data_IF_722809391439
#
_entry.id   IF_722809391439
#
_cell.length_a   1.000
_cell.length_b   1.000
_cell.length_c   1.000
_cell.angle_alpha   90.00
_cell.angle_beta   90.00
_cell.angle_gamma   90.00
#
_symmetry.space_group_name_H-M   'P 1'
#
loop_
_entity.id
_entity.type
_entity.pdbx_description
1 polymer ?
#
# COMPACT_ATOMS: atom_id res chain seq x y z
N UNK A 1 64.03 32.63 -29.44
CA UNK A 1 65.12 31.68 -28.68
C UNK A 1 64.49 31.40 -27.45
N UNK A 2 63.69 30.08 -27.35
CA UNK A 2 63.51 29.19 -27.15
C UNK A 2 63.29 28.24 -25.84
N UNK A 3 63.53 27.03 -25.58
CA UNK A 3 61.69 26.31 -25.36
C UNK A 3 61.73 25.73 -23.81
N UNK A 4 60.66 25.18 -23.35
CA UNK A 4 60.79 23.58 -22.66
C UNK A 4 61.27 24.28 -21.35
N UNK A 5 60.52 24.42 -20.64
CA UNK A 5 60.70 23.58 -19.18
C UNK A 5 59.63 22.10 -18.85
N UNK A 6 60.23 21.30 -18.59
CA UNK A 6 59.71 19.78 -19.20
C UNK A 6 59.51 19.85 -17.16
N UNK A 7 57.86 19.01 -17.31
CA UNK A 7 57.56 18.17 -16.35
C UNK A 7 57.96 17.79 -14.98
N UNK A 8 56.29 18.48 -14.02
CA UNK A 8 56.62 17.72 -12.25
C UNK A 8 57.10 17.95 -11.58
N UNK A 9 56.42 17.82 -10.24
CA UNK A 9 55.54 17.52 -9.95
C UNK A 9 54.22 17.87 -8.23
N UNK A 10 53.47 16.90 -8.59
CA UNK A 10 52.51 16.58 -7.54
C UNK A 10 52.88 17.51 -6.05
N UNK A 11 51.23 18.07 -5.35
CA UNK A 11 51.34 18.57 -4.29
C UNK A 11 50.26 18.03 -4.02
N UNK A 12 49.82 16.75 -3.06
CA UNK A 12 48.83 15.94 -2.75
C UNK A 12 48.47 16.90 -1.46
N UNK A 13 47.27 17.56 -1.65
CA UNK A 13 46.68 18.30 -0.20
C UNK A 13 45.52 17.55 -0.45
N UNK A 14 45.84 16.62 0.73
CA UNK A 14 44.06 16.00 1.32
C UNK A 14 43.38 16.91 1.78
N UNK A 15 42.38 17.12 0.85
CA UNK A 15 40.73 17.50 1.02
C UNK A 15 39.38 16.29 1.96
N UNK A 16 39.79 15.89 3.42
CA UNK A 16 38.28 15.35 3.21
C UNK A 16 37.39 16.02 3.10
N UNK A 17 36.71 15.65 1.86
CA UNK A 17 35.32 16.05 1.86
C UNK A 17 34.72 15.07 2.09
N UNK A 18 34.04 15.65 3.56
CA UNK A 18 33.36 15.39 4.57
C UNK A 18 31.94 15.10 4.25
N UNK A 19 31.73 14.08 4.28
CA UNK A 19 30.03 13.38 4.19
C UNK A 19 29.45 14.30 4.62
N UNK A 20 28.46 14.64 3.84
CA UNK A 20 27.03 15.31 3.85
C UNK A 20 26.05 14.70 3.16
N UNK A 21 26.52 13.61 2.73
CA UNK A 21 24.87 12.86 2.06
C UNK A 21 23.74 13.37 2.93
N UNK A 22 23.20 14.16 2.06
CA UNK A 22 22.04 13.95 2.60
C UNK A 22 20.75 13.52 2.90
N UNK A 23 20.69 13.27 4.36
CA UNK A 23 19.82 12.13 5.13
C UNK A 23 18.66 11.39 4.11
N UNK A 24 18.32 10.00 4.07
CA UNK A 24 17.72 9.32 3.38
C UNK A 24 16.23 9.97 4.58
N UNK A 25 15.34 10.53 3.69
CA UNK A 25 13.87 10.59 4.60
C UNK A 25 13.54 9.03 4.71
N UNK A 26 13.83 8.59 5.44
CA UNK A 26 13.02 7.26 5.60
C UNK A 26 12.07 8.20 6.75
N UNK A 27 10.89 8.40 5.83
CA UNK A 27 9.67 8.41 6.89
C UNK A 27 9.21 7.52 7.48
N UNK A 28 9.42 6.83 8.70
CA UNK A 28 9.09 5.96 9.77
C UNK A 28 7.64 5.71 9.14
N UNK A 29 8.01 4.50 8.19
CA UNK A 29 6.63 3.54 7.87
C UNK A 29 6.44 2.40 9.11
N UNK A 30 7.29 2.77 10.16
CA UNK A 30 7.40 1.49 11.41
C UNK A 30 6.96 2.70 12.23
N UNK A 31 5.40 2.90 12.34
CA UNK A 31 5.05 2.86 13.63
C UNK A 31 3.25 3.29 13.62
N UNK A 32 2.43 2.01 12.79
CA UNK A 32 1.57 1.40 13.04
C UNK A 32 1.30 0.49 12.33
N UNK A 33 1.39 -0.60 12.53
CA UNK A 33 0.96 -2.12 13.29
C UNK A 33 0.06 -1.66 13.65
N UNK A 34 -0.88 -0.87 13.40
CA UNK A 34 -2.06 -1.22 13.73
C UNK A 34 -2.83 -2.59 13.41
N UNK A 35 -3.15 -3.22 14.32
CA UNK A 35 -3.92 -4.47 14.23
C UNK A 35 -4.36 -4.28 12.62
N UNK A 36 -3.41 -5.43 11.32
CA UNK A 36 -3.80 -4.50 10.23
C UNK A 36 -5.49 -5.09 10.32
N UNK A 37 -5.84 -3.73 9.92
CA UNK A 37 -7.63 -3.60 9.62
C UNK A 37 -7.75 -4.71 8.07
N UNK A 38 -8.41 -6.19 8.50
CA UNK A 38 -8.40 -6.94 8.12
C UNK A 38 -7.10 -8.03 7.87
N UNK A 39 -7.29 -9.24 8.43
CA UNK A 39 -6.21 -9.97 8.66
C UNK A 39 -6.44 -10.58 6.73
N UNK A 40 -4.99 -10.94 6.60
CA UNK A 40 -5.09 -11.79 5.06
C UNK A 40 -6.10 -12.29 5.08
N UNK A 41 -6.54 -13.19 5.91
CA UNK A 41 -7.47 -13.88 5.36
C UNK A 41 -8.97 -13.31 4.92
N UNK A 42 -9.12 -12.55 5.98
CA UNK A 42 -10.18 -11.36 5.93
C UNK A 42 -10.81 -10.64 4.67
N UNK A 43 -9.27 -10.49 3.93
CA UNK A 43 -8.88 -9.21 3.10
C UNK A 43 -9.11 -10.39 1.77
N UNK A 44 -8.58 -11.88 1.57
CA UNK A 44 -8.11 -12.48 0.92
C UNK A 44 -10.43 -13.13 0.55
N UNK A 45 -10.87 -13.83 1.30
CA UNK A 45 -12.36 -13.22 1.00
C UNK A 45 -13.05 -11.59 0.29
N UNK A 46 -12.44 -10.99 1.01
CA UNK A 46 -12.86 -9.52 0.70
C UNK A 46 -12.83 -9.38 -1.04
N UNK A 47 -11.62 -9.64 -1.13
CA UNK A 47 -11.09 -9.59 -3.13
C UNK A 47 -11.97 -10.24 -3.54
N UNK A 48 -11.76 -12.19 -3.14
CA UNK A 48 -12.35 -12.94 -4.17
C UNK A 48 -13.62 -12.78 -4.29
N UNK A 49 -14.86 -12.44 -3.43
CA UNK A 49 -15.95 -12.33 -3.48
C UNK A 49 -16.57 -11.14 -3.74
N UNK A 50 -16.23 -9.87 -4.10
CA UNK A 50 -16.59 -8.99 -4.09
C UNK A 50 -15.85 -9.13 -5.99
N UNK A 51 -14.71 -9.59 -6.38
CA UNK A 51 -14.53 -9.62 -7.51
C UNK A 51 -15.58 -10.84 -8.35
N UNK A 52 -15.70 -11.85 -7.18
CA UNK A 52 -17.00 -12.61 -7.93
C UNK A 52 -18.20 -11.74 -8.35
N UNK A 53 -18.51 -11.46 -7.67
CA UNK A 53 -19.77 -10.27 -7.67
C UNK A 53 -19.53 -8.87 -8.68
N UNK A 54 -18.21 -9.08 -8.89
CA UNK A 54 -17.97 -7.43 -9.53
C UNK A 54 -18.89 -7.09 -10.45
N UNK A 55 -19.68 -7.75 -11.26
CA UNK A 55 -20.62 -7.44 -12.40
C UNK A 55 -21.73 -6.74 -11.96
N UNK A 56 -22.57 -7.93 -10.34
CA UNK A 56 -23.52 -7.44 -9.96
C UNK A 56 -23.57 -5.95 -8.99
N UNK A 57 -22.23 -5.90 -8.57
CA UNK A 57 -22.33 -4.60 -7.74
C UNK A 57 -21.62 -3.66 -8.45
N UNK A 58 -20.82 -3.87 -9.19
CA UNK A 58 -20.71 -2.20 -10.34
C UNK A 58 -21.21 -2.11 -11.69
N UNK A 59 -21.42 -3.33 -12.04
CA UNK A 59 -21.78 -2.80 -13.68
C UNK A 59 -22.98 -3.36 -14.17
N UNK A 60 -23.93 -4.06 -13.25
CA UNK A 60 -25.24 -4.21 -13.36
C UNK A 60 -26.25 -2.94 -12.91
N UNK A 61 -26.38 -1.45 -13.78
CA UNK A 61 -26.92 -0.69 -12.95
C UNK A 61 -28.53 -0.74 -12.72
N UNK A 62 -28.86 -2.23 -13.25
CA UNK A 62 -30.55 -2.45 -13.34
C UNK A 62 -30.75 -3.46 -11.66
N UNK A 63 -29.98 -3.48 -10.96
CA UNK A 63 -29.87 -4.40 -9.31
C UNK A 63 -30.71 -3.48 -9.14
N UNK A 64 -31.43 -3.82 -8.03
CA UNK A 64 -31.92 -2.95 -6.67
C UNK A 64 -31.16 -2.91 -5.66
N UNK A 65 -30.87 -1.61 -4.94
CA UNK A 65 -29.91 -1.18 -3.90
C UNK A 65 -30.10 -2.34 -2.99
N UNK A 66 -31.54 -2.86 -2.59
CA UNK A 66 -31.35 -3.85 -1.67
C UNK A 66 -30.90 -4.80 -2.06
N UNK A 67 -30.99 -5.99 -3.12
CA UNK A 67 -29.93 -6.64 -3.47
C UNK A 67 -28.70 -6.82 -3.57
N UNK A 68 -27.89 -5.30 -3.63
CA UNK A 68 -26.32 -5.03 -3.87
C UNK A 68 -26.27 -5.23 -2.28
N UNK A 69 -27.12 -4.33 -1.47
CA UNK A 69 -27.21 -4.53 0.19
C UNK A 69 -26.84 -5.79 0.74
N UNK A 70 -27.75 -6.89 0.33
CA UNK A 70 -27.89 -8.49 0.36
C UNK A 70 -26.98 -9.35 -0.16
N UNK A 71 -26.15 -8.50 -0.94
CA UNK A 71 -24.40 -9.14 -1.69
C UNK A 71 -23.73 -8.96 -0.56
N UNK A 72 -23.78 -7.11 -0.05
CA UNK A 72 -22.45 -7.22 0.22
C UNK A 72 -22.19 -7.41 1.96
N UNK A 73 -24.07 -8.48 2.50
CA UNK A 73 -24.12 -8.83 3.98
C UNK A 73 -23.72 -9.92 3.42
N UNK A 74 -23.61 -10.78 3.02
CA UNK A 74 -23.31 -12.51 2.29
C UNK A 74 -21.71 -12.30 2.17
N UNK A 75 -21.33 -11.08 1.92
CA UNK A 75 -19.78 -11.33 1.43
C UNK A 75 -19.25 -10.96 3.09
N UNK A 76 -19.99 -10.15 4.39
CA UNK A 76 -19.29 -9.69 5.29
C UNK A 76 -19.75 -11.17 6.51
N UNK A 77 -20.88 -11.81 5.96
CA UNK A 77 -20.92 -13.12 6.87
C UNK A 77 -19.77 -14.25 6.23
N UNK A 78 -19.51 -14.33 5.50
CA UNK A 78 -18.07 -14.90 5.15
C UNK A 78 -16.70 -14.23 5.49
N UNK A 79 -17.27 -12.80 5.53
CA UNK A 79 -15.72 -12.39 6.49
C UNK A 79 -15.79 -12.58 8.10
N UNK A 80 -16.88 -12.83 8.41
CA UNK A 80 -17.49 -12.91 10.14
C UNK A 80 -17.18 -14.37 10.50
N UNK A 81 -16.94 -15.47 9.58
CA UNK A 81 -16.70 -16.70 10.09
C UNK A 81 -15.32 -16.91 10.33
N UNK A 82 -14.60 -16.03 9.63
CA UNK A 82 -13.24 -16.10 10.16
C UNK A 82 -12.43 -14.72 10.67
N UNK A 83 -13.37 -14.20 10.43
CA UNK A 83 -13.09 -12.81 11.81
C UNK A 83 -13.12 -12.77 12.79
N UNK A 84 -11.70 -12.66 13.48
CA UNK A 84 -11.75 -12.53 15.01
C UNK A 84 -12.66 -11.20 15.67
N UNK A 85 -13.26 -10.16 14.78
CA UNK A 85 -14.23 -9.26 15.13
C UNK A 85 -15.20 -9.05 14.00
N UNK A 86 -16.69 -9.07 14.94
CA UNK A 86 -17.50 -8.51 13.93
C UNK A 86 -17.02 -7.62 12.79
N UNK A 87 -17.62 -7.75 11.84
CA UNK A 87 -17.25 -6.93 10.58
C UNK A 87 -18.27 -6.39 10.23
N UNK A 88 -18.56 -5.20 9.39
CA UNK A 88 -20.13 -4.54 9.03
C UNK A 88 -19.63 -4.46 7.47
N UNK A 89 -20.72 -4.21 7.14
CA UNK A 89 -20.88 -3.62 5.76
C UNK A 89 -20.36 -2.47 5.61
N UNK A 90 -20.60 -1.63 5.57
CA UNK A 90 -19.76 -0.09 5.83
C UNK A 90 -18.26 -0.34 6.15
N UNK A 91 -17.92 -1.07 6.72
CA UNK A 91 -16.75 -1.19 6.86
C UNK A 91 -15.31 -2.11 5.83
N UNK A 92 -16.43 -3.20 5.42
CA UNK A 92 -16.00 -3.95 3.95
C UNK A 92 -15.89 -2.91 2.62
N UNK A 93 -17.06 -2.10 2.47
CA UNK A 93 -17.17 -1.14 1.37
C UNK A 93 -16.10 -0.61 1.51
N UNK A 94 -15.79 0.49 2.36
CA UNK A 94 -14.97 1.33 2.96
C UNK A 94 -13.48 0.89 2.78
N UNK A 95 -12.84 -0.26 3.39
CA UNK A 95 -11.82 -1.22 3.01
C UNK A 95 -11.70 -1.74 1.48
N UNK A 96 -12.77 -1.97 0.65
CA UNK A 96 -12.62 -2.02 -1.08
C UNK A 96 -12.60 -0.94 -1.27
N UNK A 97 -13.27 0.16 -1.15
CA UNK A 97 -13.16 1.54 -1.92
C UNK A 97 -11.37 2.10 -1.42
N UNK A 98 -10.81 2.13 -0.23
CA UNK A 98 -9.62 2.48 -0.04
C UNK A 98 -8.86 2.18 -0.44
N UNK A 99 -8.71 0.93 -1.13
CA UNK A 99 -7.49 -0.32 -1.89
C UNK A 99 -7.46 0.54 -3.24
#
# INVERSE_FOLDING_TARGET
>A
MDPRCLHRPQEDDNRPGTSQEDPPKAKDREKKKRKCSFSAEEQEILVKEVTEHQHQLFVTSKLPISRREAIWQQIVDKINSVAEVWRTVIKCKKRWHDC
#
